data_IF_019467023263
#
_entry.id   IF_019467023263
#
_cell.length_a   1.000
_cell.length_b   1.000
_cell.length_c   1.000
_cell.angle_alpha   90.00
_cell.angle_beta   90.00
_cell.angle_gamma   90.00
#
_symmetry.space_group_name_H-M   'P 1'
#
loop_
_entity.id
_entity.type
_entity.pdbx_description
1 polymer ?
#
# COMPACT_ATOMS: atom_id res chain seq x y z
N UNK A 1 -27.19 9.96 4.01
CA UNK A 1 -26.47 9.58 4.21
C UNK A 1 -24.91 10.13 4.69
N UNK A 2 -24.40 9.67 5.89
CA UNK A 2 -23.50 10.75 6.56
C UNK A 2 -21.64 10.01 6.03
N UNK A 3 -21.24 11.04 5.71
CA UNK A 3 -20.11 10.96 5.49
C UNK A 3 -18.91 11.39 6.84
N UNK A 4 -17.73 10.77 7.22
CA UNK A 4 -17.23 10.65 8.57
C UNK A 4 -15.64 11.08 7.85
N UNK A 5 -15.04 11.71 8.31
CA UNK A 5 -13.52 12.28 7.45
C UNK A 5 -12.60 11.65 9.12
N UNK A 6 -11.50 10.81 8.74
CA UNK A 6 -10.39 10.55 10.04
C UNK A 6 -9.08 11.35 9.20
N UNK A 7 -8.44 11.91 10.21
CA UNK A 7 -6.98 12.77 9.79
C UNK A 7 -5.92 11.70 10.62
N UNK A 8 -5.00 11.55 10.21
CA UNK A 8 -3.92 11.29 10.90
C UNK A 8 -2.24 11.52 10.05
N UNK A 9 -1.48 11.90 10.75
CA UNK A 9 -0.26 12.09 10.69
C UNK A 9 0.89 11.34 11.64
N UNK A 10 2.05 10.81 10.68
CA UNK A 10 3.23 10.06 11.20
C UNK A 10 4.33 10.89 10.98
N UNK A 11 5.25 11.07 11.70
CA UNK A 11 6.52 11.67 10.92
C UNK A 11 7.38 11.06 10.51
N UNK A 12 8.20 10.65 9.88
CA UNK A 12 9.08 9.97 8.57
C UNK A 12 10.16 10.16 8.49
N UNK A 13 11.49 9.94 9.27
CA UNK A 13 12.84 10.17 8.42
C UNK A 13 13.44 10.10 7.13
N UNK A 14 12.68 9.73 6.33
CA UNK A 14 12.78 8.95 5.33
C UNK A 14 12.15 10.17 4.02
N UNK A 15 13.18 10.56 3.01
CA UNK A 15 12.25 12.09 2.24
C UNK A 15 10.82 11.44 1.51
N UNK A 16 10.37 12.01 1.51
CA UNK A 16 8.68 11.67 1.15
C UNK A 16 8.65 11.07 -0.43
N UNK A 17 9.68 11.59 -2.02
CA UNK A 17 9.60 10.96 -2.70
C UNK A 17 10.01 9.64 -2.71
N UNK A 18 10.86 8.63 -1.68
CA UNK A 18 11.21 7.85 -1.46
C UNK A 18 10.31 6.74 -0.57
N UNK A 19 9.21 7.44 0.17
CA UNK A 19 8.25 6.52 0.89
C UNK A 19 7.47 6.73 -0.18
N UNK A 20 7.17 8.01 -1.10
CA UNK A 20 5.97 8.21 -2.06
C UNK A 20 5.97 6.16 -3.43
N UNK A 21 7.32 6.64 -3.45
CA UNK A 21 7.89 5.43 -4.51
C UNK A 21 7.77 4.08 -3.72
N UNK A 22 8.11 3.98 -2.53
CA UNK A 22 7.60 2.69 -2.14
C UNK A 22 6.87 2.09 -1.47
N UNK A 23 5.73 3.00 -1.19
CA UNK A 23 4.46 2.34 -0.77
C UNK A 23 3.47 2.83 -1.52
N UNK A 24 3.51 3.54 -2.62
CA UNK A 24 2.83 4.30 -3.47
C UNK A 24 2.66 3.06 -4.80
N UNK A 25 3.81 3.46 -5.57
CA UNK A 25 4.17 3.19 -6.72
C UNK A 25 4.59 1.97 -7.09
N UNK A 26 5.77 1.10 -6.19
CA UNK A 26 6.29 -0.10 -6.11
C UNK A 26 5.95 -1.11 -4.76
N UNK A 27 5.02 -0.28 -4.02
CA UNK A 27 4.07 -1.42 -2.82
C UNK A 27 4.20 -2.64 -3.30
N UNK A 28 3.25 -3.12 -4.43
CA UNK A 28 3.11 -4.52 -4.74
C UNK A 28 3.93 -5.13 -4.92
N UNK A 29 5.24 -4.97 -5.05
CA UNK A 29 6.47 -5.70 -4.80
C UNK A 29 7.50 -5.25 -3.27
N UNK A 30 7.16 -4.50 -3.02
CA UNK A 30 8.01 -3.98 -1.81
C UNK A 30 7.06 -4.48 -0.67
N UNK A 31 5.86 -4.18 -0.26
CA UNK A 31 4.95 -4.52 1.09
C UNK A 31 5.37 -6.34 1.24
N UNK A 32 5.19 -7.13 0.40
CA UNK A 32 5.23 -8.53 0.73
C UNK A 32 6.55 -8.65 1.42
N UNK A 33 7.46 -8.23 0.44
CA UNK A 33 8.85 -8.33 1.27
C UNK A 33 9.43 -7.32 1.99
N UNK A 34 8.90 -6.53 2.69
CA UNK A 34 9.04 -5.69 4.04
C UNK A 34 7.94 -6.21 4.86
N UNK A 35 6.47 -7.05 4.47
CA UNK A 35 5.93 -7.09 5.63
C UNK A 35 5.57 -8.98 5.27
N UNK A 36 6.51 -9.94 5.26
CA UNK A 36 5.75 -11.37 5.28
C UNK A 36 4.82 -11.79 5.37
N UNK A 37 4.52 -11.78 6.67
CA UNK A 37 3.94 -12.30 7.78
C UNK A 37 2.70 -11.32 7.47
N UNK A 38 2.45 -10.57 7.74
CA UNK A 38 1.01 -9.61 7.25
C UNK A 38 0.55 -9.67 5.98
N UNK A 39 1.15 -9.16 4.61
CA UNK A 39 1.07 -9.31 3.51
C UNK A 39 1.87 -10.11 2.23
N UNK A 40 0.96 -11.39 1.63
CA UNK A 40 1.47 -12.40 1.10
C UNK A 40 1.52 -12.26 -0.11
N UNK A 41 0.70 -11.45 -0.57
CA UNK A 41 1.04 -10.74 -2.24
C UNK A 41 0.19 -9.37 -2.57
N UNK A 42 0.68 -8.84 -3.37
CA UNK A 42 -0.35 -7.40 -3.60
C UNK A 42 -0.91 -7.47 -5.71
N UNK A 43 -1.71 -7.50 -5.81
CA UNK A 43 -2.23 -8.17 -7.18
C UNK A 43 -2.77 -6.74 -7.91
N UNK A 44 -2.31 -6.58 -9.08
CA UNK A 44 -3.01 -5.26 -9.92
C UNK A 44 -3.84 -6.52 -10.78
N UNK A 45 -5.66 -6.07 -10.77
CA UNK A 45 -6.05 -6.88 -11.20
C UNK A 45 -6.60 -5.63 -12.56
N UNK A 46 -6.71 -4.42 -12.89
CA UNK A 46 -7.03 -3.89 -13.37
C UNK A 46 -6.28 -2.40 -13.48
N UNK A 47 -5.77 -1.70 -14.50
CA UNK A 47 -4.69 -0.65 -15.24
C UNK A 47 -3.48 -0.79 -15.03
N UNK A 48 -2.71 0.09 -14.82
CA UNK A 48 -1.14 0.40 -14.91
C UNK A 48 -0.97 1.19 -13.58
N UNK A 49 -1.24 0.98 -12.49
CA UNK A 49 -1.14 1.91 -11.37
C UNK A 49 -1.35 3.13 -11.15
N UNK A 50 -2.08 4.43 -12.21
CA UNK A 50 -2.12 5.28 -12.23
C UNK A 50 -3.85 5.26 -11.56
N UNK A 51 -4.37 6.14 -11.90
CA UNK A 51 -6.01 7.03 -11.22
C UNK A 51 -6.93 5.94 -12.17
N UNK A 52 -7.21 4.89 -11.23
CA UNK A 52 -8.81 4.09 -11.36
C UNK A 52 -8.23 2.44 -11.59
N UNK A 53 -6.81 2.10 -11.52
CA UNK A 53 -6.06 0.82 -10.87
C UNK A 53 -7.27 0.30 -9.37
N UNK A 54 -7.24 -0.90 -10.03
CA UNK A 54 -7.62 -2.19 -9.06
C UNK A 54 -6.48 -2.72 -8.48
N UNK A 55 -6.26 -2.66 -7.40
CA UNK A 55 -5.03 -3.58 -6.87
C UNK A 55 -5.86 -4.41 -5.37
N UNK A 56 -5.27 -5.48 -5.60
CA UNK A 56 -6.29 -6.81 -4.56
C UNK A 56 -5.01 -7.14 -3.57
N UNK A 57 -5.17 -6.84 -2.32
CA UNK A 57 -3.80 -7.21 -1.01
C UNK A 57 -4.99 -8.31 -0.51
N UNK A 58 -3.98 -9.41 -0.67
CA UNK A 58 -3.51 -10.73 0.16
C UNK A 58 -2.86 -11.00 1.56
N UNK A 59 -3.51 -10.92 2.27
CA UNK A 59 -3.03 -10.66 3.66
C UNK A 59 -2.45 -12.19 4.11
N UNK A 60 -2.05 -12.25 4.68
CA UNK A 60 -1.27 -13.79 5.90
C UNK A 60 -2.12 -14.15 6.68
N UNK A 61 -1.68 -15.46 7.42
CA UNK A 61 -2.74 -15.87 8.32
C UNK A 61 -2.85 -14.86 9.00
N UNK A 62 -1.92 -13.93 9.76
CA UNK A 62 -1.48 -13.55 10.68
C UNK A 62 -1.11 -14.15 11.44
N UNK A 63 -0.44 -13.16 12.82
CA UNK A 63 0.21 -14.16 14.09
C UNK A 63 -0.81 -14.63 14.93
#
# INVERSE_FOLDING_TARGET
MDVVTYEMEVAATIPPTRIFKSFVLEGNTILPKVLPQAINSVDVLEGNGGPGTIKQINFGEGD
#
